data_IF_264310974195
#
_entry.id   IF_264310974195
#
_cell.length_a   1.000
_cell.length_b   1.000
_cell.length_c   1.000
_cell.angle_alpha   90.00
_cell.angle_beta   90.00
_cell.angle_gamma   90.00
#
_symmetry.space_group_name_H-M   'P 1'
#
loop_
_entity.id
_entity.type
_entity.pdbx_description
1 polymer ?
#
# COMPACT_ATOMS: atom_id res chain seq x y z
N UNK A 1 -16.25 27.40 2.58
CA UNK A 1 -15.83 28.74 3.24
C UNK A 1 -14.11 28.20 3.08
N UNK A 2 -13.26 28.94 1.86
CA UNK A 2 -12.27 28.32 2.01
C UNK A 2 -11.24 29.09 3.05
N UNK A 3 -10.45 27.95 4.13
CA UNK A 3 -10.11 28.53 5.18
C UNK A 3 -8.58 28.88 4.73
N UNK A 4 -8.38 30.03 4.75
CA UNK A 4 -7.19 30.67 4.67
C UNK A 4 -6.10 29.63 5.65
N UNK A 5 -4.83 29.88 5.00
CA UNK A 5 -4.17 28.69 6.24
C UNK A 5 -3.72 29.82 7.54
N UNK A 6 -3.26 29.25 8.81
CA UNK A 6 -3.18 29.88 9.28
C UNK A 6 -2.00 31.16 9.39
N UNK A 7 -1.25 32.01 9.78
CA UNK A 7 -0.10 32.62 10.08
C UNK A 7 0.89 31.95 10.08
N UNK A 8 1.99 31.97 9.50
CA UNK A 8 3.43 31.10 9.86
C UNK A 8 3.79 32.11 10.75
N UNK A 9 4.50 31.16 12.09
CA UNK A 9 5.26 32.13 12.88
C UNK A 9 7.17 31.65 12.84
N UNK A 10 7.58 32.48 13.58
CA UNK A 10 9.13 31.89 13.60
C UNK A 10 9.60 30.46 14.77
N UNK A 11 10.38 29.79 14.03
CA UNK A 11 10.64 28.39 14.61
C UNK A 11 11.13 29.03 16.33
N UNK A 12 11.54 30.05 16.97
CA UNK A 12 11.57 30.67 18.20
C UNK A 12 10.38 30.53 18.50
N UNK A 13 9.36 31.20 18.17
CA UNK A 13 8.26 31.07 18.56
C UNK A 13 7.08 30.07 18.72
N UNK A 14 7.64 28.56 18.22
CA UNK A 14 7.02 27.82 18.10
C UNK A 14 7.22 26.85 19.03
N UNK A 15 8.84 26.89 19.63
CA UNK A 15 9.47 26.04 20.34
C UNK A 15 8.98 27.44 21.87
N UNK A 16 8.84 28.30 21.78
CA UNK A 16 8.09 28.82 23.22
C UNK A 16 7.31 28.39 23.95
N UNK A 17 6.08 27.62 23.06
CA UNK A 17 4.95 26.94 23.31
C UNK A 17 5.18 25.92 24.34
N UNK A 18 6.76 25.15 24.29
CA UNK A 18 7.39 24.19 25.32
C UNK A 18 6.99 24.66 26.74
N UNK A 19 7.17 25.81 26.88
CA UNK A 19 7.57 26.52 28.33
C UNK A 19 8.66 26.93 28.88
N UNK A 20 9.14 26.81 29.82
CA UNK A 20 10.32 27.47 30.27
C UNK A 20 11.31 25.69 30.56
N UNK A 21 12.25 25.32 31.04
CA UNK A 21 12.93 24.13 30.74
C UNK A 21 13.32 23.69 29.12
N UNK A 22 13.15 24.34 28.27
CA UNK A 22 12.83 23.86 26.88
C UNK A 22 14.22 22.75 26.92
N UNK A 23 14.54 21.29 26.31
CA UNK A 23 15.41 20.76 25.54
C UNK A 23 14.74 20.65 24.29
N UNK A 24 16.14 20.32 23.58
CA UNK A 24 15.73 20.01 22.15
C UNK A 24 16.29 18.88 21.89
N UNK A 25 15.69 18.25 20.84
CA UNK A 25 15.98 16.73 20.55
C UNK A 25 15.90 16.28 18.86
N UNK A 26 16.24 16.36 18.15
CA UNK A 26 16.15 15.72 16.98
C UNK A 26 16.26 13.96 16.66
N UNK A 27 14.54 13.81 15.80
CA UNK A 27 14.23 12.59 15.63
C UNK A 27 13.73 12.69 14.43
N UNK A 28 15.32 12.06 13.37
CA UNK A 28 15.07 11.85 12.34
C UNK A 28 15.01 13.32 11.38
N UNK A 29 14.03 13.67 10.60
CA UNK A 29 13.95 15.16 10.11
C UNK A 29 13.19 16.35 11.23
N UNK A 30 12.44 15.47 11.91
CA UNK A 30 11.90 15.99 13.31
C UNK A 30 12.72 17.17 14.59
N UNK A 31 12.47 18.53 14.50
CA UNK A 31 13.04 18.68 16.01
C UNK A 31 11.97 18.73 16.57
N UNK A 32 12.36 18.57 17.63
CA UNK A 32 11.26 17.94 19.35
C UNK A 32 11.99 19.40 20.50
N UNK A 33 11.29 19.66 21.07
CA UNK A 33 11.18 20.85 21.93
C UNK A 33 10.02 20.54 23.12
N UNK A 34 11.35 19.77 24.45
CA UNK A 34 10.37 19.25 25.39
C UNK A 34 10.94 19.80 26.60
N UNK A 35 9.28 20.84 26.72
CA UNK A 35 9.77 21.73 28.14
C UNK A 35 8.68 21.96 29.08
N UNK A 36 8.16 22.31 29.92
CA UNK A 36 7.27 22.12 31.56
C UNK A 36 5.42 22.35 30.75
N UNK A 37 5.44 22.93 30.38
CA UNK A 37 3.69 23.28 29.76
C UNK A 37 3.54 22.11 28.77
N UNK A 38 4.41 21.81 27.33
CA UNK A 38 4.31 21.18 26.67
C UNK A 38 5.59 20.03 26.11
N UNK A 39 4.78 19.61 24.99
CA UNK A 39 6.40 19.01 23.71
C UNK A 39 5.73 19.64 22.38
N UNK A 40 6.53 20.30 21.84
CA UNK A 40 6.77 21.01 20.48
C UNK A 40 7.25 19.94 19.30
N UNK A 41 6.64 19.88 18.54
CA UNK A 41 7.78 18.84 17.17
C UNK A 41 7.02 19.90 16.06
N UNK A 42 8.58 20.45 15.51
CA UNK A 42 8.57 20.71 14.09
C UNK A 42 8.97 19.69 12.83
N UNK A 43 8.09 19.56 12.41
CA UNK A 43 8.71 18.68 11.08
C UNK A 43 8.76 19.54 9.53
N UNK A 44 9.39 18.68 9.00
CA UNK A 44 9.67 18.71 7.35
C UNK A 44 8.60 18.31 6.43
N UNK A 45 8.00 19.28 5.81
CA UNK A 45 7.04 19.04 4.47
C UNK A 45 7.44 18.17 3.60
N UNK A 46 6.85 16.94 3.33
CA UNK A 46 7.18 15.99 2.44
C UNK A 46 6.20 15.52 1.83
N UNK A 47 5.72 14.14 0.87
CA UNK A 47 4.94 13.23 0.36
C UNK A 47 5.53 12.49 0.05
N UNK A 48 5.98 12.04 0.58
CA UNK A 48 6.38 10.48 0.63
C UNK A 48 5.98 9.34 1.79
N UNK A 49 4.62 9.07 1.81
CA UNK A 49 4.39 7.84 2.50
C UNK A 49 4.96 7.16 3.34
N UNK A 50 4.99 6.78 5.04
CA UNK A 50 6.00 5.96 5.42
C UNK A 50 7.04 6.58 5.88
N UNK A 51 7.68 7.45 5.42
CA UNK A 51 8.95 8.60 5.53
C UNK A 51 9.09 9.86 5.83
N UNK A 52 7.84 10.56 4.90
CA UNK A 52 7.84 11.92 5.50
C UNK A 52 7.00 11.72 6.92
N UNK A 53 6.86 13.32 7.86
CA UNK A 53 6.16 13.15 9.01
C UNK A 53 4.69 13.17 8.53
N UNK A 54 3.95 14.31 8.26
CA UNK A 54 2.73 14.39 7.78
C UNK A 54 2.04 13.07 7.04
N UNK A 55 1.63 12.22 7.35
CA UNK A 55 0.98 10.60 6.29
C UNK A 55 -0.23 11.18 5.91
N UNK A 56 -1.41 12.24 6.43
CA UNK A 56 -2.64 12.16 6.19
C UNK A 56 -3.06 13.43 6.66
N UNK A 57 -4.18 13.72 6.44
CA UNK A 57 -4.89 14.82 7.39
C UNK A 57 -5.35 14.75 8.86
N UNK A 58 -5.09 13.62 9.66
CA UNK A 58 -4.67 13.54 10.86
C UNK A 58 -3.50 12.71 11.53
N UNK A 59 -2.42 11.68 11.24
CA UNK A 59 -1.65 11.27 11.11
C UNK A 59 -0.03 12.13 10.98
N UNK A 60 0.98 11.88 11.80
CA UNK A 60 2.22 12.57 12.03
C UNK A 60 2.87 11.11 12.57
N UNK A 61 3.61 10.35 11.41
CA UNK A 61 4.94 9.67 11.87
C UNK A 61 6.33 10.55 12.62
N UNK A 62 6.43 10.12 13.40
CA UNK A 62 8.06 10.35 13.77
C UNK A 62 8.35 9.22 13.49
N UNK A 63 9.81 9.05 12.81
CA UNK A 63 10.84 8.44 12.68
C UNK A 63 12.37 8.68 12.60
N UNK A 64 13.50 7.56 13.30
CA UNK A 64 14.57 8.23 14.01
C UNK A 64 15.59 7.08 14.84
N UNK A 65 16.46 7.59 14.90
CA UNK A 65 17.16 6.96 16.44
C UNK A 65 16.10 7.58 17.48
N UNK A 66 16.52 6.60 18.38
CA UNK A 66 16.16 6.72 19.94
C UNK A 66 16.57 7.23 20.82
N UNK A 67 15.54 8.31 21.42
CA UNK A 67 16.06 9.45 22.63
C UNK A 67 15.36 8.98 23.75
N UNK A 68 16.37 8.45 24.81
CA UNK A 68 15.43 7.99 25.60
C UNK A 68 14.61 8.95 26.52
N UNK A 69 15.24 10.21 26.76
CA UNK A 69 14.29 11.35 27.93
C UNK A 69 12.99 11.60 27.02
N UNK A 70 12.77 11.28 26.17
CA UNK A 70 11.23 11.85 25.01
C UNK A 70 10.56 10.70 25.47
N UNK A 71 10.66 9.46 26.14
CA UNK A 71 10.02 8.71 26.14
C UNK A 71 8.29 8.83 26.97
N UNK A 72 8.90 9.33 27.95
CA UNK A 72 7.66 9.64 29.27
C UNK A 72 6.47 11.06 28.13
N UNK A 73 6.90 11.33 27.43
CA UNK A 73 6.36 12.85 26.43
C UNK A 73 5.45 11.89 25.67
N UNK A 74 5.41 10.60 24.96
CA UNK A 74 4.94 10.14 24.43
C UNK A 74 3.94 8.85 24.43
N UNK A 75 4.32 8.77 25.83
CA UNK A 75 3.02 7.23 26.59
C UNK A 75 1.40 7.89 26.07
N UNK A 76 1.38 6.72 25.54
CA UNK A 76 -0.03 6.90 25.32
C UNK A 76 -1.07 7.71 26.18
N UNK A 77 -1.75 9.34 25.84
CA UNK A 77 -2.47 9.97 26.16
C UNK A 77 -1.85 10.27 27.61
N UNK A 78 -0.46 11.12 27.55
CA UNK A 78 0.47 11.49 28.38
C UNK A 78 -0.27 12.65 29.06
N UNK A 79 0.49 13.47 29.92
CA UNK A 79 -0.51 14.23 30.55
C UNK A 79 0.04 15.87 29.95
N UNK A 80 0.82 16.08 29.11
CA UNK A 80 1.37 17.50 28.00
C UNK A 80 0.64 17.26 26.89
N UNK A 81 0.22 18.37 26.74
CA UNK A 81 -0.24 18.55 25.04
C UNK A 81 0.88 18.46 23.88
N UNK A 82 0.71 18.09 23.02
CA UNK A 82 1.48 17.78 21.86
C UNK A 82 1.40 18.51 20.63
N UNK A 83 1.88 19.69 20.64
CA UNK A 83 2.33 20.66 19.69
C UNK A 83 2.95 20.62 18.47
N UNK A 84 1.85 20.41 17.14
CA UNK A 84 2.87 19.87 15.99
C UNK A 84 3.17 20.94 15.00
N UNK A 85 3.89 21.42 14.23
CA UNK A 85 4.24 22.21 13.37
C UNK A 85 5.00 22.00 12.35
N UNK A 86 4.69 22.44 10.78
CA UNK A 86 5.28 22.38 9.72
C UNK A 86 6.35 23.36 8.87
N UNK A 87 7.62 23.01 9.28
CA UNK A 87 8.85 24.34 8.54
C UNK A 87 8.65 24.32 7.14
N UNK A 88 8.13 25.18 6.90
CA UNK A 88 7.99 26.28 5.67
C UNK A 88 8.95 27.01 5.20
N UNK A 89 9.43 27.21 4.01
CA UNK A 89 10.65 28.30 3.45
C UNK A 89 10.54 29.77 4.42
N UNK A 90 8.93 30.00 4.69
CA UNK A 90 8.67 31.32 5.22
C UNK A 90 8.60 31.14 6.64
N UNK A 91 8.45 30.07 7.42
CA UNK A 91 8.37 29.91 8.94
C UNK A 91 7.59 28.69 9.10
N UNK A 92 7.53 28.43 10.80
CA UNK A 92 6.41 27.13 10.73
C UNK A 92 4.89 27.31 11.03
N UNK A 93 4.03 26.68 10.02
CA UNK A 93 3.07 26.37 9.64
C UNK A 93 2.23 25.61 10.72
N UNK A 94 1.58 26.43 12.21
CA UNK A 94 0.77 25.34 13.14
C UNK A 94 -0.30 24.40 12.66
N UNK A 95 0.31 23.04 12.96
CA UNK A 95 -0.72 22.22 12.49
C UNK A 95 -1.62 21.79 13.84
N UNK A 96 -1.76 21.88 14.89
CA UNK A 96 -2.54 21.80 16.04
C UNK A 96 -2.20 21.05 16.84
N UNK A 97 -3.49 20.82 17.55
CA UNK A 97 -2.57 19.85 19.02
C UNK A 97 -2.40 18.19 18.55
N UNK A 98 -1.87 16.71 18.75
CA UNK A 98 -1.65 15.51 18.71
C UNK A 98 -1.76 15.31 20.31
N UNK A 99 -1.83 13.77 20.23
CA UNK A 99 -1.53 12.69 21.05
C UNK A 99 -1.41 11.52 20.49
N UNK A 100 -0.28 10.96 21.31
CA UNK A 100 0.64 10.08 20.84
C UNK A 100 -0.03 8.15 20.55
N UNK A 101 -0.43 7.56 19.59
CA UNK A 101 -1.33 6.43 19.46
C UNK A 101 0.28 5.58 20.24
N UNK A 102 0.13 5.36 21.29
CA UNK A 102 0.98 4.16 21.95
C UNK A 102 0.48 2.76 21.42
N UNK A 103 1.07 1.70 20.60
CA UNK A 103 0.64 0.82 20.46
C UNK A 103 0.79 -0.07 22.50
N UNK A 104 -0.40 -0.79 22.70
CA UNK A 104 -0.79 -0.98 24.22
C UNK A 104 0.21 -2.03 24.31
N UNK A 105 1.04 -2.64 23.38
CA UNK A 105 2.12 -3.84 23.69
C UNK A 105 3.63 -3.75 23.34
N UNK A 106 4.48 -2.62 23.24
CA UNK A 106 5.50 -3.19 23.38
C UNK A 106 6.42 -2.00 23.95
N UNK A 107 6.78 -2.22 25.20
CA UNK A 107 7.87 -1.58 25.77
C UNK A 107 9.23 -1.75 25.68
N UNK A 108 10.10 -1.40 24.44
CA UNK A 108 11.49 -1.28 24.31
C UNK A 108 12.17 -0.59 23.37
N UNK A 109 11.44 -0.05 22.13
CA UNK A 109 11.96 0.62 20.93
C UNK A 109 11.52 1.81 20.73
N UNK A 110 11.99 3.10 21.22
CA UNK A 110 11.16 4.15 20.15
C UNK A 110 12.42 4.97 19.32
N UNK A 111 12.14 4.11 18.22
CA UNK A 111 12.58 4.65 16.93
C UNK A 111 11.45 5.29 16.12
N UNK A 112 10.46 5.24 16.63
CA UNK A 112 8.88 5.89 15.86
C UNK A 112 8.31 6.11 16.89
N UNK A 113 7.21 7.34 16.45
CA UNK A 113 6.14 7.76 16.97
C UNK A 113 5.13 7.91 16.50
N UNK A 114 3.89 7.50 16.57
CA UNK A 114 2.89 7.67 15.73
C UNK A 114 1.45 8.51 16.36
N UNK A 115 1.67 9.71 16.10
CA UNK A 115 0.72 11.15 16.50
C UNK A 115 -0.80 11.12 15.94
N UNK A 116 -1.60 11.32 16.73
CA UNK A 116 -2.94 11.49 15.86
C UNK A 116 -3.35 13.12 16.57
N UNK A 117 -3.76 13.90 15.22
CA UNK A 117 -3.96 15.24 15.44
C UNK A 117 -5.71 15.27 15.89
N UNK A 118 -5.70 16.09 17.02
CA UNK A 118 -6.66 16.55 17.63
C UNK A 118 -8.56 16.62 16.37
N UNK A 119 -7.49 17.53 15.69
CA UNK A 119 -8.32 18.04 14.53
C UNK A 119 -7.64 17.42 12.81
N UNK A 120 -8.68 16.99 11.97
CA UNK A 120 -7.90 16.94 10.87
C UNK A 120 -7.34 17.98 10.13
N UNK A 121 -6.71 18.47 9.13
CA UNK A 121 -6.09 19.06 8.70
C UNK A 121 -7.21 19.82 7.90
N UNK A 122 -6.79 20.93 7.33
CA UNK A 122 -7.60 21.17 6.25
C UNK A 122 -6.96 21.05 5.05
N UNK A 123 -7.80 20.95 3.82
CA UNK A 123 -6.56 20.71 2.53
C UNK A 123 -5.93 21.43 2.00
N UNK A 124 -6.01 23.02 2.35
CA UNK A 124 -5.11 24.23 2.47
C UNK A 124 -3.93 23.70 3.10
N UNK A 125 -4.47 23.57 3.93
CA UNK A 125 -2.64 23.15 5.09
C UNK A 125 -1.79 21.90 4.71
N UNK A 126 -3.00 20.61 4.14
CA UNK A 126 -2.51 19.65 4.04
C UNK A 126 -1.59 19.29 2.69
N UNK A 127 -2.06 20.20 1.72
CA UNK A 127 -1.29 20.41 0.29
C UNK A 127 -0.06 21.57 0.63
N UNK A 128 -0.20 22.45 1.60
CA UNK A 128 0.89 23.41 1.97
C UNK A 128 2.29 22.26 2.52
N UNK A 129 1.92 21.25 3.37
CA UNK A 129 2.79 20.74 4.00
C UNK A 129 3.27 18.65 3.45
N UNK A 130 2.40 18.87 2.34
CA UNK A 130 2.51 17.50 1.73
C UNK A 130 2.52 18.20 0.28
N UNK A 131 3.56 19.05 -0.45
CA UNK A 131 3.33 19.76 -1.73
C UNK A 131 3.18 18.42 -2.78
N UNK A 132 1.50 18.56 -3.38
CA UNK A 132 1.56 17.67 -4.55
C UNK A 132 2.35 18.02 -5.29
N UNK A 133 3.44 17.17 -6.23
CA UNK A 133 3.97 17.36 -7.24
C UNK A 133 2.73 17.40 -8.32
N UNK A 134 3.17 17.90 -9.42
CA UNK A 134 2.49 17.63 -10.60
C UNK A 134 3.09 15.81 -10.83
N UNK A 135 1.88 15.55 -11.22
CA UNK A 135 2.06 13.94 -11.71
C UNK A 135 2.97 13.47 -12.39
N UNK A 136 3.76 12.46 -12.56
CA UNK A 136 5.04 12.14 -13.75
C UNK A 136 4.00 11.63 -14.80
N UNK A 137 4.56 10.90 -15.54
CA UNK A 137 3.96 9.70 -17.11
C UNK A 137 3.34 9.34 -16.08
N UNK A 138 2.21 8.81 -16.19
CA UNK A 138 1.25 8.04 -16.01
C UNK A 138 1.15 6.64 -16.62
N UNK A 139 1.29 5.21 -16.54
CA UNK A 139 0.75 3.92 -17.40
C UNK A 139 -0.64 4.49 -17.91
N UNK A 140 -0.65 4.25 -18.90
CA UNK A 140 -1.86 3.65 -19.92
C UNK A 140 -2.84 2.78 -19.85
N UNK A 141 -3.96 2.53 -20.00
CA UNK A 141 -4.94 1.31 -19.42
C UNK A 141 -5.42 0.56 -20.65
N UNK A 142 -4.28 0.50 -21.99
CA UNK A 142 -4.30 0.12 -23.57
C UNK A 142 -4.21 -1.56 -22.84
N UNK A 143 -2.97 -2.07 -22.01
CA UNK A 143 -3.06 -3.72 -21.71
C UNK A 143 -4.52 -3.96 -21.35
N UNK A 144 -5.55 -3.57 -20.79
CA UNK A 144 -6.66 -4.02 -20.24
C UNK A 144 -7.50 -4.87 -21.75
N UNK A 145 -7.40 -4.10 -23.22
CA UNK A 145 -7.78 -5.13 -24.32
C UNK A 145 -7.00 -6.23 -24.18
N UNK A 146 -6.38 -6.56 -24.30
CA UNK A 146 -4.88 -8.08 -23.96
C UNK A 146 -6.09 -8.35 -22.88
N UNK A 147 -6.61 -8.72 -21.99
CA UNK A 147 -7.03 -9.20 -21.17
C UNK A 147 -7.75 -10.58 -21.09
N UNK A 148 -8.50 -10.76 -22.22
CA UNK A 148 -8.97 -11.63 -22.36
C UNK A 148 -8.68 -12.90 -23.78
N UNK A 149 -7.69 -12.21 -24.62
CA UNK A 149 -6.73 -13.26 -25.89
C UNK A 149 -5.47 -13.42 -25.35
N UNK A 150 -5.11 -12.14 -24.53
CA UNK A 150 -3.34 -12.86 -24.60
C UNK A 150 -3.14 -12.31 -23.38
N UNK A 151 -3.38 -12.67 -21.99
CA UNK A 151 -3.20 -12.55 -20.51
C UNK A 151 -1.65 -12.12 -19.99
N UNK A 152 -1.12 -12.79 -20.50
CA UNK A 152 0.76 -12.69 -20.21
C UNK A 152 1.26 -11.24 -21.10
N UNK A 153 1.16 -10.98 -22.43
CA UNK A 153 0.97 -9.54 -22.75
C UNK A 153 0.41 -8.53 -22.05
N UNK A 154 -0.89 -8.29 -21.56
CA UNK A 154 -1.65 -8.16 -20.25
C UNK A 154 -0.74 -7.62 -19.16
N UNK A 155 -0.45 -8.57 -18.76
CA UNK A 155 0.60 -8.86 -17.12
C UNK A 155 2.01 -8.02 -17.39
N UNK A 156 2.61 -8.05 -18.41
CA UNK A 156 4.10 -7.86 -19.00
C UNK A 156 3.50 -5.84 -19.49
N UNK A 157 2.43 -5.59 -19.74
CA UNK A 157 2.12 -4.46 -19.85
C UNK A 157 1.57 -3.67 -18.52
N UNK A 158 0.90 -4.23 -18.12
CA UNK A 158 0.80 -3.72 -16.81
C UNK A 158 1.72 -3.50 -15.96
N UNK A 159 2.77 -4.91 -15.67
CA UNK A 159 4.32 -4.28 -14.91
C UNK A 159 5.31 -3.35 -15.47
N UNK A 160 5.93 -3.71 -16.71
CA UNK A 160 6.49 -2.42 -17.03
C UNK A 160 5.57 -1.07 -16.58
N UNK A 161 4.68 -0.65 -16.77
CA UNK A 161 3.60 0.50 -16.72
C UNK A 161 4.13 0.87 -15.19
N UNK A 162 3.94 -0.23 -14.85
CA UNK A 162 2.85 0.57 -13.27
C UNK A 162 4.36 0.15 -12.27
N UNK A 163 5.37 -0.60 -12.32
CA UNK A 163 6.45 -0.65 -11.64
C UNK A 163 7.86 0.01 -12.45
N UNK A 164 8.75 0.92 -11.89
CA UNK A 164 9.42 1.45 -12.13
C UNK A 164 11.08 0.32 -12.58
N UNK A 165 11.61 0.83 -13.42
CA UNK A 165 12.51 0.24 -13.96
C UNK A 165 13.82 0.28 -12.66
N UNK A 166 14.47 -0.91 -11.75
CA UNK A 166 15.65 -0.58 -11.10
C UNK A 166 16.85 -1.01 -11.77
N UNK A 167 18.16 0.14 -10.99
CA UNK A 167 19.11 0.09 -11.25
C UNK A 167 19.80 -1.50 -10.54
N UNK A 168 19.49 -2.83 -11.33
CA UNK A 168 19.98 -4.11 -10.84
C UNK A 168 21.24 -4.17 -11.17
N UNK A 169 22.47 -5.22 -9.72
CA UNK A 169 23.47 -5.32 -9.91
C UNK A 169 23.47 -6.53 -10.51
N UNK A 170 24.63 -6.49 -11.84
CA UNK A 170 23.99 -7.72 -12.53
C UNK A 170 24.17 -8.99 -11.96
N UNK A 171 23.13 -10.12 -11.83
CA UNK A 171 22.65 -10.90 -11.00
C UNK A 171 23.92 -12.09 -11.15
N UNK A 172 24.18 -12.13 -9.87
CA UNK A 172 25.28 -13.84 -10.08
C UNK A 172 24.40 -14.99 -10.69
N UNK A 173 25.19 -15.40 -11.48
CA UNK A 173 24.17 -16.88 -12.18
C UNK A 173 23.81 -17.74 -11.32
N UNK A 174 23.13 -17.68 -10.52
CA UNK A 174 22.18 -18.88 -9.63
C UNK A 174 22.44 -19.87 -10.41
N UNK A 175 22.71 -21.01 -10.89
CA UNK A 175 22.88 -22.03 -11.64
C UNK A 175 22.19 -23.04 -10.51
N UNK A 176 19.97 -22.47 -11.14
CA UNK A 176 19.15 -23.58 -10.75
C UNK A 176 18.81 -23.62 -12.09
N UNK A 177 18.81 -23.47 -13.41
CA UNK A 177 18.71 -23.98 -14.71
C UNK A 177 17.90 -24.90 -14.54
N UNK A 178 17.99 -25.95 -13.89
CA UNK A 178 17.34 -27.17 -14.18
C UNK A 178 15.97 -27.25 -14.15
N UNK A 179 15.05 -26.52 -12.79
CA UNK A 179 13.78 -27.22 -12.80
C UNK A 179 12.81 -25.35 -13.34
N UNK A 180 13.09 -24.62 -13.33
CA UNK A 180 12.94 -23.73 -14.26
C UNK A 180 12.48 -23.62 -15.67
N UNK A 181 13.32 -24.27 -16.08
CA UNK A 181 13.12 -24.97 -17.49
C UNK A 181 11.98 -25.51 -18.25
N UNK A 182 10.94 -25.98 -16.89
CA UNK A 182 9.38 -26.59 -17.17
C UNK A 182 7.74 -26.08 -16.85
N UNK A 183 8.35 -24.46 -16.24
CA UNK A 183 7.65 -23.97 -15.96
C UNK A 183 6.38 -23.74 -16.84
N UNK A 184 5.40 -23.71 -16.55
CA UNK A 184 4.00 -23.33 -17.38
C UNK A 184 4.39 -21.72 -18.07
N UNK A 185 4.09 -21.54 -19.29
CA UNK A 185 4.48 -20.07 -19.86
C UNK A 185 3.92 -18.58 -19.34
N UNK A 186 2.68 -18.80 -18.70
CA UNK A 186 2.51 -17.41 -17.87
C UNK A 186 3.77 -17.60 -16.56
N UNK A 187 3.70 -18.83 -15.50
CA UNK A 187 5.02 -18.39 -14.89
C UNK A 187 6.41 -18.27 -14.91
N UNK A 188 6.86 -18.58 -16.14
CA UNK A 188 7.97 -18.37 -16.78
C UNK A 188 8.18 -17.06 -17.37
N UNK A 189 6.93 -16.37 -17.58
CA UNK A 189 6.90 -14.67 -18.12
C UNK A 189 7.03 -13.86 -16.90
N UNK A 190 6.12 -14.62 -15.98
CA UNK A 190 6.82 -13.83 -14.75
C UNK A 190 7.48 -13.62 -14.17
N UNK A 191 8.17 -15.16 -14.28
CA UNK A 191 9.73 -14.36 -13.56
C UNK A 191 11.10 -14.15 -14.79
N UNK A 192 10.35 -13.95 -15.50
CA UNK A 192 11.20 -12.93 -16.97
C UNK A 192 10.74 -11.13 -16.33
N UNK A 193 9.60 -11.05 -16.02
CA UNK A 193 9.38 -9.38 -15.46
C UNK A 193 9.86 -9.67 -14.34
N UNK A 194 9.81 -10.38 -13.45
CA UNK A 194 10.65 -10.05 -11.90
C UNK A 194 11.91 -9.73 -12.47
N UNK A 195 12.72 -10.17 -13.16
CA UNK A 195 14.08 -10.07 -13.71
C UNK A 195 14.18 -8.16 -13.73
N UNK A 196 13.13 -8.29 -14.98
CA UNK A 196 13.19 -6.56 -15.55
C UNK A 196 12.86 -5.54 -14.20
N UNK A 197 12.02 -6.15 -13.37
CA UNK A 197 10.93 -5.17 -12.17
C UNK A 197 10.80 -6.04 -10.99
N UNK A 198 12.32 -6.23 -10.20
CA UNK A 198 12.45 -7.00 -9.19
C UNK A 198 11.29 -6.35 -7.68
N UNK A 199 10.79 -5.18 -7.89
CA UNK A 199 9.49 -5.26 -7.45
C UNK A 199 8.51 -6.04 -7.27
N UNK A 200 7.93 -7.26 -8.07
CA UNK A 200 7.04 -7.74 -7.62
C UNK A 200 7.22 -9.09 -7.35
N UNK A 201 8.45 -9.29 -7.18
CA UNK A 201 9.26 -10.23 -5.80
C UNK A 201 9.23 -9.49 -4.64
N UNK A 202 8.74 -8.60 -4.48
CA UNK A 202 8.58 -7.95 -2.51
C UNK A 202 7.80 -7.39 -2.51
N UNK A 203 6.41 -7.87 -2.85
CA UNK A 203 4.90 -7.96 -2.80
C UNK A 203 5.21 -8.64 -1.25
N UNK A 204 4.02 -7.98 -0.61
CA UNK A 204 3.82 -8.91 1.10
C UNK A 204 3.32 -10.17 0.81
N UNK A 205 2.64 -10.50 0.11
CA UNK A 205 2.37 -11.95 -0.50
C UNK A 205 3.01 -12.36 -1.88
N UNK A 206 4.04 -12.80 -1.98
CA UNK A 206 5.00 -13.07 -3.06
C UNK A 206 4.23 -14.48 -3.89
N UNK A 207 5.05 -14.03 -5.28
CA UNK A 207 5.08 -15.16 -6.06
C UNK A 207 6.52 -15.53 -5.32
N UNK A 208 6.80 -16.87 -5.37
CA UNK A 208 7.82 -17.71 -5.13
C UNK A 208 8.57 -17.66 -6.13
N UNK A 209 10.14 -16.54 -6.03
CA UNK A 209 11.17 -17.16 -7.09
C UNK A 209 11.53 -18.61 -7.29
N UNK A 210 11.22 -19.25 -6.00
CA UNK A 210 11.29 -20.75 -6.27
C UNK A 210 9.72 -21.80 -6.13
N UNK A 211 9.29 -21.99 -6.97
CA UNK A 211 8.06 -23.02 -7.13
C UNK A 211 8.50 -24.04 -6.08
N UNK A 212 7.79 -24.49 -5.46
CA UNK A 212 8.00 -25.56 -4.53
C UNK A 212 7.38 -26.86 -4.51
N UNK A 213 7.69 -28.45 -4.98
CA UNK A 213 6.93 -29.22 -4.86
C UNK A 213 6.13 -29.18 -3.82
N UNK A 214 5.02 -30.36 -3.74
CA UNK A 214 4.04 -30.61 -2.73
C UNK A 214 3.36 -31.69 -3.08
N UNK A 215 3.39 -32.54 -2.35
CA UNK A 215 2.61 -34.30 -2.68
C UNK A 215 1.09 -33.62 -1.92
N UNK A 216 0.29 -33.74 -2.39
CA UNK A 216 -1.40 -33.30 -1.35
C UNK A 216 -2.15 -34.62 -1.94
N UNK A 217 -3.68 -34.70 -1.43
CA UNK A 217 -4.78 -35.49 -1.52
C UNK A 217 -5.10 -35.60 -2.74
N UNK A 218 -5.09 -34.39 -3.64
CA UNK A 218 -5.41 -33.86 -4.86
C UNK A 218 -3.83 -34.45 -6.06
N UNK A 219 -3.35 -34.96 -5.17
CA UNK A 219 -1.65 -35.50 -6.26
C UNK A 219 -0.62 -34.27 -5.95
N UNK A 220 0.26 -35.19 -6.49
CA UNK A 220 1.49 -33.66 -6.73
C UNK A 220 1.16 -32.41 -7.30
N UNK A 221 1.91 -31.35 -6.67
CA UNK A 221 1.29 -29.77 -7.21
C UNK A 221 3.10 -29.05 -6.91
N UNK A 222 2.87 -28.27 -7.50
CA UNK A 222 3.87 -27.07 -7.55
C UNK A 222 2.93 -25.59 -7.09
N UNK A 223 3.73 -25.73 -5.83
CA UNK A 223 3.35 -24.31 -5.32
C UNK A 223 4.07 -22.92 -5.72
N UNK A 224 3.53 -22.20 -6.14
CA UNK A 224 3.91 -21.01 -6.91
C UNK A 224 3.69 -19.42 -5.61
N UNK A 225 2.29 -19.26 -5.26
CA UNK A 225 2.24 -18.37 -4.35
C UNK A 225 1.87 -18.47 -3.20
N UNK A 226 2.14 -17.46 -2.17
CA UNK A 226 1.67 -17.64 -0.67
C UNK A 226 0.88 -16.44 -0.49
N UNK A 227 0.10 -16.70 0.26
CA UNK A 227 -0.43 -15.53 1.22
C UNK A 227 -0.01 -15.41 2.89
N UNK A 228 1.19 -15.31 3.01
CA UNK A 228 1.91 -15.21 4.03
C UNK A 228 1.19 -14.53 5.67
N UNK A 229 0.48 -14.22 5.41
CA UNK A 229 -0.07 -13.24 6.34
C UNK A 229 -1.57 -14.17 7.13
N UNK A 230 -1.97 -15.18 5.98
CA UNK A 230 -2.83 -15.84 6.07
C UNK A 230 -2.54 -17.14 6.37
N UNK A 231 -1.65 -17.77 5.90
CA UNK A 231 -0.83 -18.77 5.96
C UNK A 231 -1.58 -20.35 4.51
N UNK A 232 -1.65 -19.09 3.91
CA UNK A 232 -2.30 -19.74 2.49
C UNK A 232 -1.70 -19.94 1.50
N UNK A 233 -1.64 -20.88 0.28
CA UNK A 233 -0.84 -20.87 -1.06
C UNK A 233 -1.68 -21.27 -1.63
N UNK A 234 -0.90 -21.28 -3.07
CA UNK A 234 -1.75 -21.06 -4.53
C UNK A 234 -0.75 -22.21 -4.92
N UNK A 235 -1.47 -23.07 -5.81
CA UNK A 235 -0.45 -24.56 -6.40
C UNK A 235 -1.24 -24.91 -7.71
N UNK A 236 -0.30 -25.11 -8.57
CA UNK A 236 -0.53 -25.94 -10.09
C UNK A 236 -0.50 -27.82 -9.76
N UNK A 237 -1.59 -28.15 -11.18
CA UNK A 237 -0.99 -29.64 -11.21
C UNK A 237 0.36 -29.95 -11.42
N UNK A 238 1.95 -30.76 -10.63
CA UNK A 238 2.29 -31.05 -11.02
C UNK A 238 2.98 -32.16 -11.08
N UNK A 239 3.59 -33.44 -11.96
CA UNK A 239 3.87 -32.87 -13.20
C UNK A 239 3.10 -32.67 -14.45
N UNK A 240 3.04 -31.39 -15.20
CA UNK A 240 2.03 -31.35 -16.01
C UNK A 240 0.63 -32.48 -16.72
N UNK A 241 -0.21 -32.55 -16.36
CA UNK A 241 -1.24 -33.56 -16.93
C UNK A 241 -1.48 -33.65 -17.71
N UNK A 242 -1.42 -32.91 -19.20
CA UNK A 242 -1.22 -33.31 -20.54
C UNK A 242 0.18 -32.36 -20.82
N UNK A 243 1.36 -33.08 -21.31
CA UNK A 243 2.12 -32.29 -22.31
C UNK A 243 1.48 -31.10 -23.42
N UNK A 244 1.25 -29.58 -23.02
CA UNK A 244 0.74 -29.02 -24.00
C UNK A 244 -0.65 -28.04 -22.64
N UNK A 245 -0.94 -28.49 -22.05
CA UNK A 245 -1.36 -27.64 -21.00
C UNK A 245 -0.83 -26.66 -20.76
N UNK A 246 -1.00 -25.24 -21.91
CA UNK A 246 -0.68 -24.15 -21.89
C UNK A 246 -1.18 -23.31 -20.83
N UNK A 247 -2.15 -23.36 -20.47
CA UNK A 247 -2.61 -22.96 -18.60
C UNK A 247 -2.91 -23.16 -17.95
N UNK A 248 -2.61 -23.81 -16.79
CA UNK A 248 -3.13 -24.65 -15.57
C UNK A 248 -3.73 -24.18 -14.91
N UNK A 249 -5.01 -25.09 -14.46
CA UNK A 249 -6.00 -24.52 -13.09
C UNK A 249 -4.85 -24.11 -12.00
N UNK A 250 -5.25 -23.33 -11.34
CA UNK A 250 -4.64 -22.68 -10.15
C UNK A 250 -6.02 -23.41 -8.81
N UNK A 251 -5.03 -23.57 -7.52
CA UNK A 251 -5.89 -24.09 -5.96
C UNK A 251 -5.08 -23.79 -5.36
N UNK A 252 -6.03 -22.95 -4.53
CA UNK A 252 -6.44 -22.34 -3.08
C UNK A 252 -5.52 -23.31 -2.21
N UNK A 253 -5.52 -23.46 -1.26
CA UNK A 253 -5.16 -24.47 0.04
C UNK A 253 -5.36 -23.44 0.92
N UNK A 254 -5.80 -23.01 2.23
CA UNK A 254 -6.43 -22.41 3.20
C UNK A 254 -5.78 -22.91 4.70
N UNK A 255 -5.26 -24.03 4.65
CA UNK A 255 -4.33 -24.55 5.68
C UNK A 255 -3.20 -25.78 5.14
N UNK A 256 -2.30 -25.05 4.54
CA UNK A 256 -1.42 -25.94 3.86
C UNK A 256 -0.49 -27.26 4.56
N UNK A 257 -0.55 -26.52 5.81
CA UNK A 257 0.07 -28.17 7.12
C UNK A 257 -0.85 -28.72 7.42
N UNK A 258 -2.23 -28.82 7.34
CA UNK A 258 -3.75 -29.40 8.25
C UNK A 258 -3.47 -30.68 6.95
N UNK A 259 -4.03 -32.24 7.60
CA UNK A 259 -4.08 -33.11 7.14
C UNK A 259 -5.44 -33.50 6.15
N UNK A 260 -6.34 -32.77 6.09
CA UNK A 260 -8.24 -32.79 6.10
C UNK A 260 -7.90 -31.30 5.24
N UNK A 261 -7.10 -30.69 4.72
CA UNK A 261 -7.50 -29.35 4.13
C UNK A 261 -7.78 -29.35 2.78
N UNK A 262 -8.99 -29.35 2.09
CA UNK A 262 -9.46 -29.55 1.28
C UNK A 262 -8.91 -28.10 0.70
N UNK A 263 -8.28 -28.64 -0.99
CA UNK A 263 -8.00 -27.21 -1.88
C UNK A 263 -9.28 -26.79 -3.05
N UNK A 264 -9.51 -25.35 -3.07
CA UNK A 264 -10.80 -24.67 -2.98
C UNK A 264 -9.72 -24.13 -4.99
N UNK A 265 -11.13 -24.59 -5.61
CA UNK A 265 -10.39 -23.68 -7.17
C UNK A 265 -10.77 -22.85 -7.35
N UNK A 266 -9.40 -21.94 -7.99
CA UNK A 266 -9.61 -20.66 -8.53
C UNK A 266 -10.52 -20.19 -9.70
N UNK A 267 -11.45 -19.47 -9.81
CA UNK A 267 -12.02 -19.61 -11.37
C UNK A 267 -10.87 -19.15 -12.77
N UNK A 268 -9.89 -18.52 -12.09
CA UNK A 268 -8.75 -18.14 -13.32
C UNK A 268 -7.56 -18.69 -13.60
N UNK A 269 -7.65 -19.16 -14.53
CA UNK A 269 -6.17 -20.12 -14.69
C UNK A 269 -5.33 -19.13 -14.45
N UNK A 270 -4.32 -20.04 -14.84
CA UNK A 270 -2.88 -19.42 -14.24
C UNK A 270 -2.25 -18.16 -14.88
N UNK A 271 -2.69 -18.04 -16.10
CA UNK A 271 -2.10 -16.98 -16.78
C UNK A 271 -2.62 -15.43 -16.06
N UNK A 272 -4.31 -15.66 -16.39
CA UNK A 272 -5.20 -14.74 -15.45
C UNK A 272 -5.23 -14.42 -14.41
N UNK A 273 -5.07 -15.47 -13.27
CA UNK A 273 -4.80 -15.82 -11.62
C UNK A 273 -3.47 -14.71 -11.73
N UNK A 274 -2.18 -14.99 -12.44
CA UNK A 274 -1.46 -14.24 -12.05
C UNK A 274 -1.19 -12.76 -12.30
N UNK A 275 -1.93 -12.10 -13.05
CA UNK A 275 -2.67 -10.72 -13.66
C UNK A 275 -3.47 -10.18 -12.18
N UNK A 276 -4.17 -11.23 -12.12
CA UNK A 276 -5.63 -10.74 -10.90
C UNK A 276 -4.53 -10.64 -9.44
N UNK A 277 -3.90 -11.54 -8.96
CA UNK A 277 -2.62 -11.55 -8.05
C UNK A 277 -1.90 -10.48 -8.29
N UNK A 278 -1.23 -10.26 -9.32
CA UNK A 278 -0.40 -8.83 -9.32
C UNK A 278 -1.15 -7.46 -8.94
N UNK A 279 -2.18 -7.57 -9.41
CA UNK A 279 -3.47 -6.46 -9.35
C UNK A 279 -3.88 -6.35 -7.91
N UNK A 280 -3.92 -7.08 -7.41
CA UNK A 280 -3.85 -7.00 -5.77
C UNK A 280 -3.24 -6.87 -4.64
N UNK A 281 -1.93 -7.10 -5.34
CA UNK A 281 -0.60 -7.13 -4.63
C UNK A 281 -0.09 -5.17 -5.15
N UNK A 282 -0.09 -5.08 -6.25
CA UNK A 282 0.09 -3.66 -6.74
C UNK A 282 -0.70 -2.52 -5.33
N UNK A 283 -2.28 -2.76 -5.95
CA UNK A 283 -2.98 -2.38 -5.15
C UNK A 283 -2.35 -2.25 -3.45
N UNK A 284 -2.05 -3.23 -2.88
CA UNK A 284 -1.52 -3.07 -1.46
C UNK A 284 0.00 -2.43 -1.25
N UNK A 285 0.34 -2.39 -2.58
CA UNK A 285 1.98 -2.06 -2.61
C UNK A 285 2.57 -0.74 -3.05
N UNK A 286 0.83 -0.01 -3.43
CA UNK A 286 1.26 1.58 -4.13
C UNK A 286 1.59 2.35 -3.18
N UNK A 287 2.36 3.56 -3.64
CA UNK A 287 2.71 4.75 -2.96
C UNK A 287 1.68 5.51 -2.38
N UNK A 288 0.64 5.21 -2.53
CA UNK A 288 -0.70 6.16 -2.29
C UNK A 288 -2.20 5.46 -2.15
N UNK A 289 -2.85 5.17 -0.86
CA UNK A 289 -3.82 4.52 -0.91
C UNK A 289 -5.41 5.69 -0.64
N UNK A 290 -6.46 5.15 -0.65
CA UNK A 290 -7.37 5.74 -0.63
C UNK A 290 -8.20 4.34 0.02
N UNK A 291 -9.22 4.31 0.87
CA UNK A 291 -10.19 3.00 1.20
C UNK A 291 -11.00 3.52 1.82
N UNK A 292 -12.49 3.39 1.78
CA UNK A 292 -13.67 3.54 2.20
C UNK A 292 -13.98 2.63 3.44
N UNK A 293 -15.26 3.48 3.99
CA UNK A 293 -16.17 2.41 5.25
C UNK A 293 -16.68 1.55 4.17
N UNK A 294 -17.52 0.76 4.87
CA UNK A 294 -18.74 0.21 4.28
C UNK A 294 -19.87 1.59 3.95
N UNK A 295 -20.40 1.12 2.52
CA UNK A 295 -21.67 2.30 1.96
C UNK A 295 -22.66 1.61 1.06
N UNK A 296 -23.59 2.37 0.66
CA UNK A 296 -24.27 1.46 -0.35
C UNK A 296 -23.58 1.30 -1.64
N UNK A 297 -24.24 -0.13 -2.31
CA UNK A 297 -23.32 -0.11 -3.76
C UNK A 297 -23.73 0.80 -4.58
N UNK A 298 -25.19 1.69 -4.45
CA UNK A 298 -25.30 2.53 -5.44
C UNK A 298 -24.36 3.72 -5.53
N UNK A 299 -23.76 3.76 -4.50
CA UNK A 299 -22.69 5.28 -4.59
C UNK A 299 -21.66 5.08 -5.40
N UNK A 300 -21.55 3.00 -6.32
CA UNK A 300 -19.87 3.08 -7.03
C UNK A 300 -20.54 3.79 -8.64
N UNK A 301 -21.74 4.02 -9.09
CA UNK A 301 -22.41 4.40 -10.24
C UNK A 301 -21.64 5.49 -10.57
N UNK A 302 -20.91 6.52 -9.88
CA UNK A 302 -20.43 7.92 -9.87
C UNK A 302 -18.71 7.45 -10.48
N UNK A 303 -18.20 5.92 -10.54
CA UNK A 303 -17.00 5.65 -10.31
C UNK A 303 -16.99 5.38 -11.89
N UNK A 304 -17.89 4.53 -12.51
CA UNK A 304 -17.94 4.08 -14.13
C UNK A 304 -17.85 4.56 -15.15
N UNK A 305 -17.98 6.48 -14.63
CA UNK A 305 -17.81 7.15 -15.74
C UNK A 305 -15.78 7.26 -15.81
N UNK A 306 -15.53 7.09 -15.19
CA UNK A 306 -13.97 7.48 -14.99
C UNK A 306 -12.56 6.35 -14.68
N UNK A 307 -13.35 5.02 -14.42
CA UNK A 307 -12.66 3.64 -14.41
C UNK A 307 -13.38 2.68 -15.21
N UNK A 308 -12.14 2.05 -15.82
CA UNK A 308 -12.47 0.72 -16.68
C UNK A 308 -12.51 -0.56 -16.17
N UNK A 309 -13.63 -1.41 -15.90
CA UNK A 309 -13.47 -2.67 -15.59
C UNK A 309 -12.27 -3.43 -16.31
N UNK A 310 -11.67 -4.25 -15.48
CA UNK A 310 -11.22 -5.47 -15.80
C UNK A 310 -11.33 -6.53 -16.22
N UNK A 311 -11.53 -6.89 -17.03
CA UNK A 311 -12.16 -8.46 -17.56
C UNK A 311 -11.82 -9.64 -17.00
N UNK A 312 -11.91 -9.66 -15.37
CA UNK A 312 -11.37 -10.61 -15.19
C UNK A 312 -12.76 -11.21 -13.91
N UNK A 313 -12.76 -12.56 -13.83
CA UNK A 313 -13.83 -13.17 -12.69
C UNK A 313 -13.34 -12.41 -10.99
N UNK A 314 -14.09 -12.46 -10.33
CA UNK A 314 -13.70 -12.12 -8.75
C UNK A 314 -12.52 -12.96 -8.29
N UNK A 315 -11.53 -12.19 -7.56
CA UNK A 315 -10.58 -12.90 -6.61
C UNK A 315 -11.52 -13.35 -5.53
N UNK A 316 -10.64 -14.34 -5.27
CA UNK A 316 -11.39 -15.04 -3.64
C UNK A 316 -12.81 -14.80 -3.31
N UNK A 317 -13.23 -15.73 -4.18
CA UNK A 317 -15.19 -15.34 -4.78
C UNK A 317 -15.48 -16.14 -3.61
N UNK A 318 -14.71 -16.62 -2.65
CA UNK A 318 -15.40 -17.54 -1.40
C UNK A 318 -15.52 -16.68 -0.09
N UNK A 319 -14.33 -15.55 -0.22
CA UNK A 319 -13.94 -14.71 0.84
C UNK A 319 -14.70 -13.11 -0.11
N UNK A 320 -13.87 -12.33 -0.43
CA UNK A 320 -14.29 -11.00 -0.60
C UNK A 320 -14.55 -10.52 -1.73
N UNK A 321 -14.86 -11.49 -3.23
CA UNK A 321 -14.81 -11.33 -4.23
C UNK A 321 -14.97 -10.34 -5.09
N UNK A 322 -13.31 -10.02 -4.80
CA UNK A 322 -12.84 -8.46 -5.34
C UNK A 322 -13.14 -8.19 -6.74
N UNK A 323 -13.74 -7.15 -7.22
CA UNK A 323 -13.64 -6.85 -8.66
C UNK A 323 -12.66 -5.52 -8.88
N UNK A 324 -11.69 -5.85 -9.89
CA UNK A 324 -10.63 -4.72 -10.29
C UNK A 324 -10.99 -3.47 -11.33
N UNK A 325 -10.77 -2.60 -11.36
CA UNK A 325 -10.78 -1.35 -12.13
C UNK A 325 -9.84 -0.98 -12.08
N UNK A 326 -9.63 0.24 -13.31
CA UNK A 326 -8.55 1.17 -13.60
C UNK A 326 -8.37 2.25 -14.41
N UNK A 327 -8.16 3.07 -14.03
CA UNK A 327 -7.78 4.25 -14.60
C UNK A 327 -5.99 4.52 -15.02
N UNK A 328 -5.68 5.57 -15.69
CA UNK A 328 -4.29 6.00 -15.99
C UNK A 328 -3.46 6.36 -14.36
N UNK A 329 -2.77 5.74 -14.28
CA UNK A 329 -1.85 5.54 -12.79
C UNK A 329 -3.09 5.33 -11.01
N UNK A 330 -3.79 4.69 -11.26
CA UNK A 330 -5.10 4.63 -10.34
C UNK A 330 -5.56 3.22 -10.45
N UNK A 331 -5.25 1.91 -9.69
CA UNK A 331 -5.85 1.23 -9.63
C UNK A 331 -7.25 1.23 -8.65
N UNK A 332 -8.57 0.92 -8.64
CA UNK A 332 -9.23 0.80 -7.80
C UNK A 332 -9.44 -1.26 -7.47
N UNK A 333 -10.16 -1.60 -6.29
CA UNK A 333 -10.46 -2.78 -6.42
C UNK A 333 -11.90 -2.58 -5.37
N UNK A 334 -12.78 -3.45 -5.41
CA UNK A 334 -14.52 -3.43 -4.78
C UNK A 334 -14.83 -4.72 -3.98
N UNK A 335 -15.05 -4.79 -3.31
CA UNK A 335 -15.31 -5.99 -2.55
C UNK A 335 -17.44 -5.45 -2.59
N UNK A 336 -17.80 -5.93 -3.01
CA UNK A 336 -19.70 -5.93 -2.88
C UNK A 336 -20.53 -7.15 -2.95
N UNK A 337 -21.75 -6.84 -1.74
CA UNK A 337 -22.68 -7.66 -2.31
C UNK A 337 -23.87 -6.69 -2.94
N UNK A 338 -24.94 -6.64 -2.28
CA UNK A 338 -26.57 -6.46 -3.01
C UNK A 338 -26.54 -4.90 -2.65
N UNK A 339 -26.50 -4.87 -1.56
CA UNK A 339 -26.34 -3.84 -0.84
C UNK A 339 -25.36 -2.65 -0.31
N UNK A 340 -24.14 -3.44 -0.11
CA UNK A 340 -23.20 -3.19 0.43
C UNK A 340 -21.84 -2.75 -0.66
N UNK A 341 -20.59 -1.95 -0.29
CA UNK A 341 -19.70 -2.29 -1.04
C UNK A 341 -18.31 -1.47 0.12
N UNK A 342 -17.59 -2.00 -0.47
CA UNK A 342 -16.14 -1.37 0.23
C UNK A 342 -14.81 -1.21 -0.86
N UNK A 343 -14.65 -0.11 -0.94
CA UNK A 343 -13.45 0.21 -2.35
C UNK A 343 -12.37 0.98 -1.24
N UNK A 344 -11.21 0.32 -2.41
CA UNK A 344 -10.07 0.55 -2.02
C UNK A 344 -9.15 0.63 -3.24
N UNK A 345 -8.15 1.74 -3.18
CA UNK A 345 -7.56 2.52 -4.52
C UNK A 345 -6.24 2.71 -3.91
N UNK A 346 -5.25 1.98 -5.54
CA UNK A 346 -3.86 2.40 -5.24
C UNK A 346 -3.32 3.18 -6.20
N UNK A 347 -2.49 4.04 -5.66
CA UNK A 347 -2.25 5.64 -6.93
C UNK A 347 -0.85 5.41 -6.71
N UNK A 348 -0.07 5.69 -8.13
CA UNK A 348 1.40 6.75 -8.06
C UNK A 348 1.85 7.30 -7.97
N UNK A 349 0.51 8.18 -8.11
CA UNK A 349 0.59 9.70 -7.12
C UNK A 349 -0.69 10.35 -6.75
N UNK A 350 -0.09 10.83 -5.66
CA UNK A 350 -1.52 11.51 -4.46
C UNK A 350 -1.98 12.48 -5.16
N UNK A 351 -1.70 12.97 -6.18
CA UNK A 351 -2.72 14.51 -7.38
C UNK A 351 -3.66 13.02 -8.13
N UNK A 352 -3.88 11.48 -8.22
CA UNK A 352 -4.49 11.17 -9.02
C UNK A 352 -5.60 10.55 -7.82
N UNK A 353 -5.48 10.58 -6.79
CA UNK A 353 -6.79 10.66 -5.76
C UNK A 353 -7.84 11.72 -5.39
N UNK A 354 -7.09 13.08 -5.82
CA UNK A 354 -7.89 14.01 -5.57
C UNK A 354 -9.38 14.25 -6.37
N UNK A 355 -9.63 13.77 -7.24
CA UNK A 355 -10.70 13.57 -8.36
C UNK A 355 -11.84 12.87 -7.81
N UNK A 356 -11.63 11.74 -6.73
CA UNK A 356 -12.51 11.16 -5.52
C UNK A 356 -12.84 11.62 -4.59
N UNK A 357 -12.47 13.21 -3.89
CA UNK A 357 -13.32 13.63 -3.35
C UNK A 357 -14.51 14.16 -3.85
N UNK A 358 -14.83 14.51 -4.63
CA UNK A 358 -15.99 15.15 -5.75
C UNK A 358 -17.04 14.10 -5.34
N UNK A 359 -16.99 12.70 -5.02
CA UNK A 359 -17.81 11.94 -4.86
C UNK A 359 -18.20 12.10 -3.66
N UNK A 360 -17.37 12.31 -2.17
CA UNK A 360 -17.85 12.36 -1.36
C UNK A 360 -18.27 11.12 -0.88
N UNK A 361 -17.27 9.91 -0.62
CA UNK A 361 -17.02 8.78 0.23
C UNK A 361 -16.95 9.10 1.60
N UNK A 362 -17.21 8.54 2.51
CA UNK A 362 -16.48 8.31 4.13
C UNK A 362 -15.71 7.83 3.54
N UNK A 363 -14.11 8.34 3.89
CA UNK A 363 -12.84 7.23 4.15
C UNK A 363 -12.03 6.58 5.36
N UNK A 364 -12.09 5.37 5.24
CA UNK A 364 -11.40 5.21 6.33
C UNK A 364 -9.71 5.50 6.30
N UNK A 365 -9.19 5.40 4.99
CA UNK A 365 -8.22 6.09 4.90
C UNK A 365 -8.06 6.93 3.58
N UNK A 366 -7.33 8.28 3.29
CA UNK A 366 -6.56 8.82 2.09
C UNK A 366 -5.85 9.85 1.85
N UNK A 367 -4.70 9.16 1.42
CA UNK A 367 -3.90 9.63 1.68
C UNK A 367 -3.22 11.00 0.48
N UNK A 368 -4.31 11.31 -0.42
CA UNK A 368 -4.60 11.78 -1.57
C UNK A 368 -4.80 13.50 -1.62
#
# INVERSE_FOLDING_TARGET
>A
MSQTLPPLITEAAALSVAGARLHRYEMGPALIGAGADATVIIVAPGDNPGRSSVQDSIHVLLSGDRIADLHSRFEFRGPLPIHVFARLDQGCLPLGTALCRGTSYAPAAFDHAALELDRPLSREMLDAVRPVPTPGPVPDVDWVDHVETDPIRALESFVLGWFPAEETEPAEEESTAGDLNNLPEALAAFHRLARLRPAIHRFHDPVLKQPRRSSRRLGDRLVFAVWDGAGMDWSIPWPPEEPCQADPRVWLTEEPNAADSEPILEVEPLSRFLLQFTLYEAINAAPYHASSYCMPTARLDALWSMLRPIPLSPFLPAYTAERFFVAPGLLMQVSNDESEAVVSFGALHRGTLTPLLEHGFSWSRFDG
#
